data_IF_891345738308
#
_entry.id   IF_891345738308
#
_cell.length_a   1.000
_cell.length_b   1.000
_cell.length_c   1.000
_cell.angle_alpha   90.00
_cell.angle_beta   90.00
_cell.angle_gamma   90.00
#
_symmetry.space_group_name_H-M   'P 1'
#
loop_
_entity.id
_entity.type
_entity.pdbx_description
1 polymer ?
#
# COMPACT_ATOMS: atom_id res chain seq x y z
N UNK A 1 23.91 -0.76 -4.62
CA UNK A 1 23.48 -1.42 -4.54
C UNK A 1 23.84 -2.18 -3.05
N UNK A 2 24.15 -2.05 -1.83
CA UNK A 2 24.65 -2.40 -0.63
C UNK A 2 24.07 -1.60 -0.08
N UNK A 3 23.26 0.04 0.36
CA UNK A 3 22.58 0.11 0.97
C UNK A 3 21.75 -0.35 1.67
N UNK A 4 20.61 -1.21 1.42
CA UNK A 4 20.22 -1.72 2.12
C UNK A 4 19.69 -3.43 2.92
N UNK A 5 21.15 -4.01 2.14
CA UNK A 5 21.26 -5.17 2.05
C UNK A 5 20.72 -5.69 3.32
N UNK A 6 21.22 -5.88 4.33
CA UNK A 6 21.15 -6.18 5.76
C UNK A 6 19.96 -5.66 6.64
N UNK A 7 18.81 -4.94 6.03
CA UNK A 7 17.66 -4.34 6.30
C UNK A 7 16.48 -5.25 5.84
N UNK A 8 15.75 -5.37 7.17
CA UNK A 8 14.71 -6.15 6.40
C UNK A 8 13.42 -4.71 6.07
N UNK A 9 12.76 -5.24 5.45
CA UNK A 9 11.85 -4.31 4.64
C UNK A 9 11.12 -3.50 5.47
N UNK A 10 10.52 -4.02 7.00
CA UNK A 10 10.26 -3.04 8.02
C UNK A 10 10.86 -1.50 8.62
N UNK A 11 12.49 -2.61 8.51
CA UNK A 11 13.36 -1.36 8.98
C UNK A 11 13.18 -0.25 7.62
N UNK A 12 13.35 -0.77 6.45
CA UNK A 12 13.45 0.04 5.14
C UNK A 12 12.36 1.33 5.31
N UNK A 13 11.22 0.20 5.66
CA UNK A 13 9.78 1.06 5.98
C UNK A 13 9.78 2.15 7.24
N UNK A 14 10.44 2.15 8.35
CA UNK A 14 10.21 2.66 9.25
C UNK A 14 11.29 3.89 8.97
N UNK A 15 12.39 3.41 8.20
CA UNK A 15 13.83 4.84 7.88
C UNK A 15 12.54 5.91 7.28
N UNK A 16 12.03 5.02 6.23
CA UNK A 16 11.15 6.30 5.13
C UNK A 16 10.37 7.00 6.28
N UNK A 17 9.34 6.42 7.18
CA UNK A 17 8.39 6.61 7.97
C UNK A 17 8.62 8.09 8.37
N UNK A 18 10.58 7.61 9.57
CA UNK A 18 11.15 8.42 10.17
C UNK A 18 11.68 10.00 9.63
N UNK A 19 12.25 9.68 8.61
CA UNK A 19 12.70 10.87 7.68
C UNK A 19 11.33 11.65 6.56
N UNK A 20 10.06 10.91 6.52
CA UNK A 20 9.35 11.59 5.24
C UNK A 20 9.49 11.54 3.96
N UNK A 21 10.67 11.18 3.25
CA UNK A 21 10.84 11.27 2.00
C UNK A 21 11.51 9.35 1.91
N UNK A 22 10.94 9.19 0.17
CA UNK A 22 11.01 7.98 -0.10
C UNK A 22 11.83 8.08 -1.54
N UNK A 23 12.86 7.32 -1.68
CA UNK A 23 13.90 7.41 -3.11
C UNK A 23 13.57 6.16 -3.95
N UNK A 24 13.91 5.98 -5.01
CA UNK A 24 13.90 4.90 -5.82
C UNK A 24 14.60 3.78 -5.49
N UNK A 25 15.26 3.82 -4.78
CA UNK A 25 16.97 3.06 -4.36
C UNK A 25 15.98 2.03 -3.18
N UNK A 26 15.38 2.87 -2.38
CA UNK A 26 14.56 2.08 -1.39
C UNK A 26 13.28 1.29 -1.93
N UNK A 27 12.94 1.89 -3.07
CA UNK A 27 11.76 0.97 -3.30
C UNK A 27 12.12 -0.25 -3.65
N UNK A 28 13.12 0.29 -4.89
CA UNK A 28 14.17 -1.18 -5.66
C UNK A 28 14.38 -2.12 -4.25
N UNK A 29 15.07 -1.63 -3.13
CA UNK A 29 15.60 -2.69 -2.27
C UNK A 29 14.02 -3.21 -1.70
N UNK A 30 13.02 -2.52 -1.35
CA UNK A 30 11.75 -3.37 -0.83
C UNK A 30 11.33 -4.61 -1.69
N UNK A 31 11.42 -4.09 -3.48
CA UNK A 31 10.82 -5.29 -4.52
C UNK A 31 11.92 -6.41 -3.83
N UNK A 32 13.32 -6.42 -3.72
CA UNK A 32 14.10 -7.20 -3.69
C UNK A 32 13.96 -8.26 -2.53
N UNK A 33 13.12 -7.44 -1.45
CA UNK A 33 12.58 -8.36 -0.14
C UNK A 33 11.43 -8.94 -1.01
N UNK A 34 10.71 -8.75 -1.34
CA UNK A 34 9.36 -9.06 -2.14
C UNK A 34 10.01 -10.70 -2.54
N UNK A 35 11.07 -10.63 -3.57
CA UNK A 35 11.11 -11.37 -4.37
C UNK A 35 11.84 -12.47 -3.16
N UNK A 36 12.64 -12.14 -2.12
CA UNK A 36 12.89 -13.21 -1.48
C UNK A 36 11.92 -14.07 -0.25
N UNK A 37 11.64 -13.27 0.95
CA UNK A 37 10.66 -14.31 1.89
C UNK A 37 9.73 -13.55 2.48
N UNK A 38 10.00 -12.28 2.00
CA UNK A 38 8.69 -11.04 2.91
C UNK A 38 7.22 -10.92 1.89
N UNK A 39 6.77 -11.06 3.00
CA UNK A 39 5.53 -11.35 2.81
C UNK A 39 4.36 -10.01 3.28
N UNK A 40 3.74 -9.12 2.36
CA UNK A 40 2.98 -8.25 3.02
C UNK A 40 1.82 -8.62 3.31
N UNK A 41 1.56 -8.70 4.80
CA UNK A 41 0.49 -9.11 5.39
C UNK A 41 -0.05 -7.36 6.03
N UNK A 42 -1.71 -7.87 6.77
CA UNK A 42 -2.16 -6.72 6.97
C UNK A 42 -1.29 -5.61 8.17
N UNK A 43 -0.37 -6.31 8.68
CA UNK A 43 0.51 -5.11 9.16
C UNK A 43 1.12 -4.43 8.68
N UNK A 44 1.77 -4.96 7.62
CA UNK A 44 2.88 -4.49 6.82
C UNK A 44 2.28 -3.34 5.72
N UNK A 45 0.66 -3.33 5.62
CA UNK A 45 -0.52 -2.80 4.96
C UNK A 45 -0.21 -1.93 5.61
N UNK A 46 -0.57 -1.86 7.10
CA UNK A 46 -0.53 -0.87 7.84
C UNK A 46 0.19 0.13 7.94
N UNK A 47 1.39 -0.60 7.71
CA UNK A 47 3.03 0.10 7.76
C UNK A 47 3.14 1.35 6.45
N UNK A 48 2.26 0.26 5.40
CA UNK A 48 2.79 1.18 4.06
C UNK A 48 1.51 2.62 4.14
N UNK A 49 0.63 2.13 4.61
CA UNK A 49 -0.43 3.39 5.05
C UNK A 49 0.30 4.79 5.80
N UNK A 50 0.73 4.26 6.88
CA UNK A 50 1.70 5.20 7.53
C UNK A 50 2.45 5.91 7.14
N UNK A 51 3.46 5.00 6.29
CA UNK A 51 4.40 5.60 5.90
C UNK A 51 3.76 7.23 4.25
N UNK A 52 2.96 6.05 3.60
CA UNK A 52 2.49 6.74 2.54
C UNK A 52 1.62 8.40 3.41
N UNK A 53 1.08 8.02 4.39
CA UNK A 53 0.50 9.47 4.83
C UNK A 53 1.70 10.31 5.38
N UNK A 54 3.07 9.81 5.61
CA UNK A 54 4.15 11.08 6.38
C UNK A 54 4.64 11.21 5.04
N UNK A 55 4.36 11.21 3.81
CA UNK A 55 4.93 11.48 2.60
C UNK A 55 4.11 12.33 2.10
N UNK A 56 3.18 12.57 2.36
CA UNK A 56 2.13 13.26 1.61
C UNK A 56 1.66 13.27 0.27
N UNK A 57 1.79 15.09 -0.10
CA UNK A 57 2.33 15.49 -1.36
C UNK A 57 3.69 14.94 -2.10
N UNK A 58 5.19 14.67 -1.29
CA UNK A 58 6.02 14.24 -1.59
C UNK A 58 5.99 12.84 -2.46
N UNK A 59 5.11 12.06 -2.01
CA UNK A 59 4.57 10.91 -3.08
C UNK A 59 5.01 10.96 -4.40
N UNK A 60 4.27 12.45 -4.90
CA UNK A 60 4.09 12.60 -6.35
C UNK A 60 5.81 12.92 -6.53
N UNK A 61 6.57 12.41 -6.21
CA UNK A 61 8.33 12.86 -6.49
C UNK A 61 9.03 11.40 -6.44
N UNK A 62 8.01 10.79 -6.21
CA UNK A 62 8.39 9.00 -6.74
C UNK A 62 7.41 8.10 -7.21
N UNK A 63 7.30 8.19 -8.49
CA UNK A 63 6.34 6.91 -9.14
C UNK A 63 6.40 6.17 -8.66
N UNK A 64 7.64 5.50 -8.68
CA UNK A 64 8.00 4.01 -8.20
C UNK A 64 7.32 3.77 -6.92
N UNK A 65 7.45 4.62 -5.91
CA UNK A 65 6.31 4.44 -4.39
C UNK A 65 5.07 3.75 -4.90
N UNK A 66 4.38 4.96 -5.34
CA UNK A 66 2.94 4.76 -6.14
C UNK A 66 2.89 3.21 -6.57
N UNK A 67 3.69 2.72 -7.87
CA UNK A 67 3.40 1.96 -8.33
C UNK A 67 3.52 0.84 -7.12
N UNK A 68 4.47 0.32 -6.42
CA UNK A 68 5.11 -0.46 -5.63
C UNK A 68 3.82 -0.86 -4.51
N UNK A 69 3.15 0.57 -3.94
CA UNK A 69 2.15 0.61 -2.74
C UNK A 69 0.91 -0.18 -3.48
N UNK A 70 0.79 0.28 -4.57
CA UNK A 70 -0.72 0.37 -5.19
C UNK A 70 -0.78 -1.19 -5.56
N UNK A 71 0.29 -2.02 -5.92
CA UNK A 71 0.39 -3.19 -6.43
C UNK A 71 0.38 -4.12 -5.50
N UNK A 72 1.37 -3.72 -3.93
CA UNK A 72 0.79 -5.05 -2.85
C UNK A 72 -0.48 -4.60 -2.08
N UNK A 73 -0.53 -3.87 -1.84
CA UNK A 73 -1.88 -3.05 -1.44
C UNK A 73 -3.25 -4.00 -1.89
N UNK A 74 -3.37 -3.95 -3.65
CA UNK A 74 -4.37 -4.45 -4.61
C UNK A 74 -3.87 -6.23 -4.32
N UNK A 75 -2.74 -6.29 -4.43
CA UNK A 75 -2.34 -8.26 -4.48
C UNK A 75 -3.08 -8.52 -2.98
N UNK A 76 -2.87 -7.82 -2.02
CA UNK A 76 -3.26 -8.93 -0.85
C UNK A 76 -4.49 -8.98 -1.05
N UNK A 77 -6.16 -7.69 -1.63
CA UNK A 77 -6.80 -7.52 -0.95
C UNK A 77 -7.72 -8.47 -2.06
N UNK A 78 -7.34 -8.52 -3.79
CA UNK A 78 -7.76 -9.08 -4.35
C UNK A 78 -6.93 -10.29 -5.14
N UNK A 79 -6.45 -11.07 -4.36
CA UNK A 79 -5.90 -12.44 -4.57
C UNK A 79 -5.91 -13.32 -2.90
N UNK A 80 -6.21 -12.77 -2.44
CA UNK A 80 -6.59 -12.86 -1.07
C UNK A 80 -7.54 -15.10 -1.53
N UNK A 81 -7.54 -15.97 -0.73
CA UNK A 81 -7.92 -17.27 -0.84
C UNK A 81 -9.15 -17.64 -0.87
N UNK A 82 -9.87 -16.63 0.16
CA UNK A 82 -11.41 -16.65 0.40
C UNK A 82 -12.32 -16.55 -0.71
N UNK A 83 -12.13 -15.16 -1.04
CA UNK A 83 -12.64 -14.10 -2.03
C UNK A 83 -12.25 -13.87 -2.98
N UNK A 84 -11.33 -14.89 -3.88
CA UNK A 84 -10.22 -13.96 -4.85
C UNK A 84 -10.88 -13.14 -5.67
N UNK A 85 -10.69 -11.89 -6.05
CA UNK A 85 -11.35 -11.30 -7.06
C UNK A 85 -12.68 -9.96 -6.61
N UNK A 86 -12.59 -10.46 -4.88
CA UNK A 86 -13.49 -9.46 -4.36
C UNK A 86 -12.68 -8.69 -3.46
N UNK A 87 -13.54 -7.93 -2.91
CA UNK A 87 -12.78 -7.22 -1.78
C UNK A 87 -14.27 -7.27 -0.57
N UNK A 88 -13.88 -8.26 0.48
CA UNK A 88 -15.36 -8.85 1.22
C UNK A 88 -15.64 -7.12 2.22
N UNK A 89 -17.12 -7.69 3.09
CA UNK A 89 -17.34 -6.31 4.08
C UNK A 89 -16.22 -6.52 5.51
N UNK A 90 -15.02 -7.64 5.55
CA UNK A 90 -14.42 -7.32 6.57
C UNK A 90 -13.34 -6.75 5.96
N UNK A 91 -12.87 -7.23 4.93
CA UNK A 91 -11.44 -6.30 4.37
C UNK A 91 -11.93 -4.90 3.53
N UNK A 92 -13.30 -4.50 3.15
CA UNK A 92 -13.98 -3.80 2.74
C UNK A 92 -13.93 -2.52 4.38
N UNK A 93 -14.47 -3.11 5.57
CA UNK A 93 -14.42 -2.62 6.75
C UNK A 93 -13.04 -2.02 7.46
N UNK A 94 -12.11 -3.10 7.38
CA UNK A 94 -10.79 -2.60 7.38
C UNK A 94 -9.91 -1.64 6.63
N UNK A 95 -9.83 -1.62 5.19
CA UNK A 95 -9.51 -0.78 4.54
C UNK A 95 -9.87 0.81 4.48
N UNK A 96 -11.43 0.92 4.79
CA UNK A 96 -12.19 1.90 5.36
C UNK A 96 -11.45 2.93 6.24
N UNK A 97 -11.15 2.07 7.37
CA UNK A 97 -10.26 2.28 8.96
C UNK A 97 -9.37 2.95 8.59
N UNK A 98 -8.13 2.33 7.29
CA UNK A 98 -6.97 2.32 7.47
C UNK A 98 -7.16 4.14 6.79
N UNK A 99 -8.13 4.04 5.84
CA UNK A 99 -7.99 5.30 5.16
C UNK A 99 -8.68 6.15 5.96
N UNK A 100 -9.35 6.23 6.84
CA UNK A 100 -9.69 7.35 7.93
C UNK A 100 -8.75 7.77 8.58
N UNK A 101 -8.14 6.93 8.98
CA UNK A 101 -6.63 7.11 9.98
C UNK A 101 -5.79 7.44 9.62
N UNK A 102 -5.24 7.30 8.41
CA UNK A 102 -3.91 7.44 7.66
C UNK A 102 -4.12 7.75 6.08
N UNK A 103 -5.16 8.23 5.62
CA UNK A 103 -5.75 9.11 4.27
C UNK A 103 -4.70 9.87 4.32
N UNK A 104 -4.08 10.20 3.33
CA UNK A 104 -3.31 11.32 2.83
C UNK A 104 -3.63 12.07 1.47
N UNK A 105 -4.82 11.33 1.11
CA UNK A 105 -5.29 12.65 0.28
C UNK A 105 -4.46 13.04 -1.06
N UNK A 106 -3.25 11.80 -1.73
CA UNK A 106 -2.34 11.56 -2.23
C UNK A 106 -2.65 11.29 -3.65
N UNK A 107 -1.61 11.46 -4.56
CA UNK A 107 -1.50 10.46 -5.77
C UNK A 107 -1.76 8.92 -5.74
N UNK A 108 -1.08 8.82 -4.49
CA UNK A 108 -0.96 6.93 -4.45
C UNK A 108 -2.27 6.69 -4.03
N UNK A 109 -3.31 7.37 -3.18
CA UNK A 109 -4.02 7.15 -2.11
C UNK A 109 -5.10 6.77 -3.63
N UNK A 110 -5.11 8.03 -4.51
CA UNK A 110 -6.01 7.87 -5.49
C UNK A 110 -5.87 6.94 -6.55
N UNK A 111 -4.32 6.64 -6.84
CA UNK A 111 -4.19 5.42 -7.94
C UNK A 111 -4.38 4.11 -7.01
N UNK A 112 -4.54 4.07 -5.88
CA UNK A 112 -5.23 2.61 -5.17
C UNK A 112 -6.52 2.59 -5.23
N UNK A 113 -7.54 3.73 -4.91
CA UNK A 113 -8.77 3.42 -5.28
C UNK A 113 -9.19 3.12 -6.78
N UNK A 114 -8.49 4.02 -7.48
CA UNK A 114 -8.49 3.33 -8.89
C UNK A 114 -8.33 1.73 -9.92
N UNK A 115 -7.16 1.34 -9.18
CA UNK A 115 -6.90 0.30 -9.46
C UNK A 115 -7.40 -0.68 -8.44
N UNK A 116 -8.29 -0.50 -7.36
CA UNK A 116 -9.29 -1.58 -6.89
C UNK A 116 -10.35 -1.68 -7.67
N UNK A 117 -10.97 -0.08 -7.89
CA UNK A 117 -12.38 -0.07 -8.68
C UNK A 117 -12.56 -1.18 -10.17
N UNK A 118 -10.68 -1.15 -10.13
CA UNK A 118 -10.45 -1.65 -11.74
C UNK A 118 -10.70 -3.30 -11.72
N UNK A 119 -10.31 -2.95 -10.64
CA UNK A 119 -9.76 -4.97 -10.91
C UNK A 119 -10.76 -5.55 -9.92
N UNK A 120 -11.31 -5.09 -8.71
CA UNK A 120 -12.44 -6.30 -8.16
C UNK A 120 -13.70 -5.81 -8.95
N UNK A 121 -14.60 -7.58 -9.05
CA UNK A 121 -15.51 -7.83 -9.41
C UNK A 121 -16.34 -7.34 -8.60
N UNK A 122 -16.44 -7.36 -6.98
CA UNK A 122 -16.92 -6.84 -5.76
C UNK A 122 -16.27 -6.19 -4.96
N UNK A 123 -17.09 -5.05 -4.44
CA UNK A 123 -16.33 -3.98 -3.21
C UNK A 123 -17.65 -4.19 -2.63
N UNK A 124 -17.58 -4.63 -1.20
CA UNK A 124 -18.68 -4.32 -0.12
C UNK A 124 -17.67 -3.87 1.56
N UNK A 125 -18.47 -3.92 2.33
CA UNK A 125 -17.97 -3.24 3.55
C UNK A 125 -18.07 -2.02 3.18
N UNK A 126 -17.75 -1.11 4.31
CA UNK A 126 -17.76 1.00 4.48
C UNK A 126 -16.75 1.38 3.24
N UNK A 127 -15.77 0.47 3.00
CA UNK A 127 -14.84 0.94 1.67
C UNK A 127 -15.78 1.30 0.22
N UNK A 128 -16.88 0.63 0.17
CA UNK A 128 -17.91 0.67 -1.02
C UNK A 128 -18.11 2.41 -1.40
N UNK A 129 -18.57 3.02 0.24
CA UNK A 129 -18.63 4.41 -0.29
C UNK A 129 -17.37 5.34 -0.68
N UNK A 130 -16.78 4.99 -0.88
CA UNK A 130 -15.62 5.43 -1.66
C UNK A 130 -15.32 5.58 -3.17
N UNK A 131 -15.78 4.43 -3.94
CA UNK A 131 -16.25 4.37 -5.42
C UNK A 131 -17.07 4.78 -5.65
N UNK A 132 -18.53 5.05 -4.67
CA UNK A 132 -19.92 5.94 -5.04
C UNK A 132 -19.40 7.26 -5.64
N UNK A 133 -19.64 7.56 -6.50
CA UNK A 133 -20.01 8.95 -7.08
C UNK A 133 -21.68 9.29 -8.05
#
# INVERSE_FOLDING_TARGET
MARYADLSADQILEKILFDGIVDADEVEALREKLEQDWVVDHSEVELLFRVNHSLGGKAEDCPEWTAFFVDNVSRLLILDLDTPGEIDEAEGDWLAGLLDRYGAANVTEEALLSALQKSATRIAGKVASRFST
#
